data_IF_506518281446
#
_entry.id   IF_506518281446
#
_cell.length_a   1.000
_cell.length_b   1.000
_cell.length_c   1.000
_cell.angle_alpha   90.00
_cell.angle_beta   90.00
_cell.angle_gamma   90.00
#
_symmetry.space_group_name_H-M   'P 1'
#
loop_
_entity.id
_entity.type
_entity.pdbx_description
1 polymer ?
#
# COMPACT_ATOMS: atom_id res chain seq x y z
N UNK A 1 8.40 -15.91 -1.82
CA UNK A 1 7.93 -16.75 -0.74
C UNK A 1 8.34 -17.95 0.04
N UNK A 2 7.71 -18.51 1.32
CA UNK A 2 8.44 -19.69 2.06
C UNK A 2 8.62 -20.90 1.29
N UNK A 3 8.92 -20.69 -0.18
CA UNK A 3 9.27 -22.01 -0.75
C UNK A 3 8.09 -23.16 -0.46
N UNK A 4 8.75 -24.55 0.40
CA UNK A 4 8.33 -25.91 0.59
C UNK A 4 7.60 -25.54 2.28
N UNK A 5 7.52 -24.42 2.63
CA UNK A 5 7.37 -24.42 4.30
C UNK A 5 5.94 -23.79 4.46
N UNK A 6 5.32 -23.41 3.31
CA UNK A 6 3.97 -22.81 3.18
C UNK A 6 2.90 -23.99 3.33
N UNK A 7 2.19 -23.35 4.26
CA UNK A 7 0.58 -24.40 4.72
C UNK A 7 -0.33 -23.90 3.14
N UNK A 8 -0.23 -24.19 2.39
CA UNK A 8 -1.14 -23.72 1.39
C UNK A 8 -2.42 -24.14 1.30
N UNK A 9 -2.73 -24.89 1.91
CA UNK A 9 -3.91 -25.43 2.30
C UNK A 9 -4.81 -24.72 3.64
N UNK A 10 -4.29 -23.91 4.64
CA UNK A 10 -4.19 -23.40 5.53
C UNK A 10 -5.64 -22.18 4.99
N UNK A 11 -6.43 -21.92 5.92
CA UNK A 11 -7.80 -20.64 5.27
C UNK A 11 -6.82 -19.28 5.37
N UNK A 12 -5.37 -18.82 5.94
CA UNK A 12 -5.36 -17.70 6.26
C UNK A 12 -3.69 -17.67 5.04
N UNK A 13 -3.90 -18.93 4.46
CA UNK A 13 -2.81 -18.53 3.51
C UNK A 13 -3.51 -17.73 2.18
N UNK A 14 -4.66 -17.75 2.12
CA UNK A 14 -5.23 -16.51 1.23
C UNK A 14 -4.41 -15.38 0.63
N UNK A 15 -4.16 -15.00 1.80
CA UNK A 15 -3.74 -13.87 2.11
C UNK A 15 -1.96 -13.32 0.89
N UNK A 16 -1.38 -14.37 1.30
CA UNK A 16 -0.07 -14.02 1.09
C UNK A 16 -0.11 -14.82 -0.65
N UNK A 17 -0.94 -15.54 -0.81
CA UNK A 17 -1.50 -16.20 -2.28
C UNK A 17 -1.68 -15.08 -2.82
N UNK A 18 -2.99 -14.21 -2.19
CA UNK A 18 -3.54 -13.49 -3.22
C UNK A 18 -2.61 -12.23 -3.11
N UNK A 19 -2.43 -11.49 -2.23
CA UNK A 19 -1.11 -10.47 -2.36
C UNK A 19 0.14 -10.88 -3.36
N UNK A 20 0.75 -11.95 -3.50
CA UNK A 20 1.01 -12.39 -4.94
C UNK A 20 0.70 -12.17 -6.24
N UNK A 21 -0.56 -12.60 -5.98
CA UNK A 21 -0.88 -12.96 -7.56
C UNK A 21 -1.69 -11.27 -8.04
N UNK A 22 -1.76 -10.49 -6.41
CA UNK A 22 -2.29 -9.34 -7.40
C UNK A 22 -1.51 -8.56 -7.41
N UNK A 23 -0.28 -8.53 -6.86
CA UNK A 23 0.77 -7.53 -7.18
C UNK A 23 1.14 -7.62 -8.89
N UNK A 24 1.65 -8.89 -9.27
CA UNK A 24 1.39 -8.97 -10.82
C UNK A 24 0.37 -8.23 -11.45
N UNK A 25 -0.76 -7.95 -10.96
CA UNK A 25 -1.61 -7.38 -11.73
C UNK A 25 -2.03 -5.77 -11.77
N UNK A 26 -0.84 -4.99 -10.96
CA UNK A 26 -0.73 -3.91 -10.53
C UNK A 26 -0.60 -3.18 -11.60
N UNK A 27 -1.44 -2.22 -11.85
CA UNK A 27 -1.82 -1.73 -13.60
C UNK A 27 0.14 -0.84 -13.67
N UNK A 28 0.75 -0.49 -12.69
CA UNK A 28 1.82 0.57 -13.17
C UNK A 28 3.26 -0.80 -13.69
N UNK A 29 2.76 -1.74 -13.25
CA UNK A 29 3.50 -3.18 -14.34
C UNK A 29 3.29 -3.42 -15.45
N UNK A 30 2.16 -2.49 -16.00
CA UNK A 30 1.88 -2.21 -17.25
C UNK A 30 1.47 -3.86 -18.03
N UNK A 31 0.97 -5.07 -17.29
CA UNK A 31 0.58 -5.90 -17.50
C UNK A 31 1.31 -7.12 -18.11
N UNK A 32 2.76 -6.62 -18.29
CA UNK A 32 3.78 -7.39 -18.59
C UNK A 32 4.01 -8.62 -16.90
N UNK A 33 3.55 -9.87 -16.93
CA UNK A 33 4.47 -10.19 -16.18
C UNK A 33 5.27 -11.88 -16.35
N UNK A 34 6.23 -11.88 -15.53
CA UNK A 34 7.16 -13.47 -15.78
C UNK A 34 7.09 -13.73 -14.46
N UNK A 35 7.41 -15.32 -14.83
CA UNK A 35 7.17 -15.69 -13.38
C UNK A 35 8.61 -16.62 -12.85
N UNK A 36 9.31 -16.31 -12.11
CA UNK A 36 10.13 -17.29 -12.01
C UNK A 36 10.07 -18.12 -10.43
N UNK A 37 10.13 -19.41 -11.15
CA UNK A 37 9.63 -20.47 -9.94
C UNK A 37 10.78 -21.52 -9.76
N UNK A 38 11.22 -21.75 -8.39
CA UNK A 38 12.12 -22.60 -7.87
C UNK A 38 12.18 -24.15 -9.13
N UNK A 39 10.53 -24.61 -8.88
CA UNK A 39 10.63 -25.82 -9.50
C UNK A 39 9.84 -27.17 -8.21
N UNK A 40 9.80 -26.90 -7.26
CA UNK A 40 9.83 -27.51 -6.12
C UNK A 40 8.85 -26.95 -4.93
N UNK A 41 8.54 -25.51 -5.32
CA UNK A 41 7.85 -24.92 -4.32
C UNK A 41 6.15 -25.29 -4.29
N UNK A 42 5.95 -25.65 -3.23
CA UNK A 42 4.37 -25.87 -3.19
C UNK A 42 3.40 -25.07 -3.97
N UNK A 43 3.36 -23.68 -3.90
CA UNK A 43 2.64 -22.92 -4.91
C UNK A 43 3.52 -22.58 -6.49
N UNK A 44 2.98 -23.60 -7.09
CA UNK A 44 3.44 -23.62 -8.01
C UNK A 44 3.01 -22.51 -8.92
N UNK A 45 4.15 -22.19 -10.11
CA UNK A 45 3.26 -20.93 -11.16
C UNK A 45 1.81 -21.04 -11.67
N UNK A 46 1.77 -22.11 -12.44
CA UNK A 46 0.77 -22.63 -12.28
C UNK A 46 -0.68 -22.16 -11.40
N UNK A 47 -0.42 -22.87 -10.45
CA UNK A 47 -1.40 -22.64 -9.17
C UNK A 47 -1.32 -20.96 -8.99
N UNK A 48 -0.52 -20.27 -9.03
CA UNK A 48 -0.48 -18.99 -9.05
C UNK A 48 -1.31 -17.91 -10.00
N UNK A 49 -1.79 -18.42 -11.13
CA UNK A 49 -1.67 -18.01 -12.30
C UNK A 49 -3.25 -18.28 -12.26
N UNK A 50 -3.57 -19.28 -11.94
CA UNK A 50 -5.11 -19.62 -12.33
C UNK A 50 -5.88 -19.06 -11.18
N UNK A 51 -6.78 -18.57 -11.62
CA UNK A 51 -7.95 -17.44 -11.24
C UNK A 51 -8.61 -18.61 -10.19
N UNK A 52 -9.27 -17.82 -9.16
CA UNK A 52 -10.69 -18.58 -8.05
C UNK A 52 -11.26 -18.18 -7.94
N UNK A 53 -12.44 -17.84 -7.66
CA UNK A 53 -14.02 -17.47 -7.34
C UNK A 53 -13.28 -15.63 -6.73
N UNK A 54 -12.36 -15.56 -6.16
CA UNK A 54 -12.05 -14.64 -5.30
C UNK A 54 -10.82 -13.70 -6.17
N UNK A 55 -10.21 -14.38 -7.25
CA UNK A 55 -8.98 -13.99 -8.30
C UNK A 55 -9.29 -13.96 -9.37
N UNK A 56 -9.00 -13.23 -10.21
CA UNK A 56 -8.96 -12.78 -11.87
C UNK A 56 -7.64 -13.94 -11.95
N UNK A 57 -7.65 -15.08 -12.89
CA UNK A 57 -6.99 -15.39 -13.81
C UNK A 57 -5.71 -14.71 -14.30
N UNK A 58 -4.41 -14.58 -14.21
CA UNK A 58 -3.33 -13.74 -15.01
C UNK A 58 -2.62 -15.23 -16.15
N UNK A 59 -3.25 -13.96 -17.33
CA UNK A 59 -2.94 -14.52 -18.71
C UNK A 59 -1.67 -14.61 -18.86
N UNK A 60 -0.84 -15.39 -18.39
CA UNK A 60 0.65 -15.56 -18.43
C UNK A 60 1.18 -16.54 -19.52
N UNK A 61 1.94 -16.15 -20.80
CA UNK A 61 2.64 -17.24 -21.90
C UNK A 61 3.58 -18.28 -20.87
N UNK A 62 3.01 -19.57 -21.61
CA UNK A 62 4.25 -20.70 -20.84
C UNK A 62 5.78 -19.92 -21.05
N UNK A 63 5.94 -19.32 -21.74
CA UNK A 63 7.12 -18.99 -22.23
C UNK A 63 7.99 -17.84 -21.76
N UNK A 64 6.84 -17.21 -20.70
CA UNK A 64 7.18 -15.98 -19.48
C UNK A 64 7.48 -16.91 -18.44
N UNK A 65 7.38 -18.08 -17.91
CA UNK A 65 7.40 -18.71 -17.00
C UNK A 65 8.92 -19.84 -16.90
N UNK A 66 10.12 -19.59 -16.04
CA UNK A 66 11.21 -19.78 -15.72
C UNK A 66 10.99 -20.84 -14.67
N UNK A 67 11.75 -21.97 -15.04
CA UNK A 67 11.68 -22.99 -13.42
C UNK A 67 13.52 -23.16 -13.67
N UNK A 68 13.62 -22.93 -12.54
CA UNK A 68 15.41 -23.07 -12.15
C UNK A 68 15.70 -24.16 -12.27
N UNK A 69 15.05 -25.12 -11.63
CA UNK A 69 15.30 -26.92 -11.64
C UNK A 69 14.83 -27.04 -13.20
N UNK A 70 14.45 -26.90 -13.90
CA UNK A 70 14.45 -27.45 -15.34
C UNK A 70 15.88 -27.78 -15.66
N UNK A 71 15.90 -29.40 -16.53
CA UNK A 71 16.81 -30.10 -16.76
C UNK A 71 18.16 -29.51 -17.93
N UNK A 72 17.23 -28.31 -18.67
CA UNK A 72 17.90 -27.43 -19.77
C UNK A 72 18.95 -26.58 -19.06
N UNK A 73 18.53 -26.45 -17.96
CA UNK A 73 19.49 -25.59 -17.19
C UNK A 73 20.49 -26.26 -16.71
N UNK A 74 22.73 -25.79 -17.56
CA UNK A 74 23.55 -26.94 -17.36
C UNK A 74 24.39 -25.51 -16.11
N UNK A 75 24.64 -25.28 -14.82
CA UNK A 75 24.98 -24.68 -14.11
C UNK A 75 24.34 -23.21 -14.03
N UNK A 76 24.77 -22.70 -13.24
CA UNK A 76 23.73 -21.27 -12.46
C UNK A 76 24.21 -19.66 -13.71
N UNK A 77 25.09 -20.38 -14.60
CA UNK A 77 24.95 -19.22 -15.38
C UNK A 77 23.71 -19.15 -16.69
N UNK A 78 23.51 -20.10 -17.08
CA UNK A 78 22.51 -20.43 -17.81
C UNK A 78 20.78 -20.26 -17.09
N UNK A 79 20.86 -20.59 -16.07
CA UNK A 79 19.64 -20.04 -15.40
C UNK A 79 19.15 -18.54 -15.61
N UNK A 80 20.61 -17.91 -15.64
CA UNK A 80 20.94 -16.07 -15.26
C UNK A 80 20.11 -15.73 -16.64
N UNK A 81 20.73 -16.66 -17.59
CA UNK A 81 20.91 -16.04 -19.19
C UNK A 81 19.78 -16.42 -19.69
N UNK A 82 18.62 -17.53 -19.12
CA UNK A 82 17.56 -17.80 -19.34
C UNK A 82 16.27 -16.56 -19.05
N UNK A 83 16.63 -16.56 -17.37
CA UNK A 83 15.38 -15.17 -16.92
C UNK A 83 16.07 -13.91 -17.66
N UNK A 84 17.31 -13.46 -18.07
CA UNK A 84 17.98 -12.00 -18.75
C UNK A 84 17.04 -12.48 -20.05
N UNK A 85 17.08 -13.39 -20.79
CA UNK A 85 15.87 -13.73 -22.12
C UNK A 85 15.04 -12.68 -22.09
N UNK A 86 13.92 -13.51 -21.51
CA UNK A 86 12.50 -13.43 -20.83
C UNK A 86 13.00 -12.23 -20.54
N UNK A 87 13.30 -11.85 -19.15
CA UNK A 87 13.30 -10.39 -19.25
C UNK A 87 13.16 -9.20 -20.52
N UNK A 88 14.40 -9.49 -21.15
CA UNK A 88 14.29 -8.75 -22.52
C UNK A 88 13.05 -8.50 -23.07
N UNK A 89 12.62 -9.53 -23.47
CA UNK A 89 10.63 -9.35 -24.10
C UNK A 89 9.91 -8.75 -23.51
N UNK A 90 10.03 -8.46 -22.28
CA UNK A 90 9.05 -7.94 -21.65
C UNK A 90 9.17 -6.52 -21.56
N UNK A 91 10.61 -5.68 -21.65
CA UNK A 91 10.97 -4.79 -21.65
C UNK A 91 11.15 -4.03 -22.59
N UNK A 92 11.31 -5.16 -23.87
CA UNK A 92 10.83 -4.26 -25.36
C UNK A 92 9.22 -3.81 -25.43
N UNK A 93 8.44 -5.27 -25.30
CA UNK A 93 7.22 -4.94 -25.19
C UNK A 93 6.71 -3.13 -24.43
N UNK A 94 7.39 -2.71 -22.88
CA UNK A 94 7.02 -2.12 -22.03
C UNK A 94 7.40 -0.42 -22.67
N UNK A 95 8.58 -0.64 -22.72
CA UNK A 95 9.22 0.40 -23.68
C UNK A 95 8.70 0.73 -25.21
N UNK A 96 7.72 0.51 -25.59
CA UNK A 96 6.96 0.41 -26.98
C UNK A 96 5.69 1.49 -25.77
N UNK A 97 5.39 1.37 -24.65
CA UNK A 97 4.20 2.26 -24.39
C UNK A 97 4.41 3.64 -23.93
N UNK A 98 3.26 4.57 -25.10
CA UNK A 98 2.90 5.86 -24.25
C UNK A 98 2.38 6.04 -24.09
N UNK A 99 2.65 7.21 -22.94
CA UNK A 99 1.78 7.85 -21.90
C UNK A 99 0.38 8.24 -22.57
N UNK A 100 -0.90 8.86 -22.48
CA UNK A 100 -1.89 9.22 -22.90
C UNK A 100 -2.85 9.74 -21.52
N UNK A 101 -3.38 11.04 -21.99
CA UNK A 101 -4.25 11.72 -20.78
C UNK A 101 -5.58 11.07 -20.40
N UNK A 102 -5.38 11.09 -19.04
CA UNK A 102 -7.12 9.61 -19.10
C UNK A 102 -7.21 10.93 -17.99
N UNK A 103 -8.70 10.29 -17.24
CA UNK A 103 -9.12 11.33 -15.97
C UNK A 103 -8.83 10.81 -14.73
N UNK A 104 -8.95 11.64 -14.07
CA UNK A 104 -8.53 11.83 -12.49
C UNK A 104 -8.90 9.88 -11.56
N UNK A 105 -9.79 9.82 -12.65
CA UNK A 105 -10.94 8.90 -11.76
C UNK A 105 -9.94 7.31 -12.44
N UNK A 106 -8.97 7.18 -12.85
CA UNK A 106 -8.57 6.40 -13.01
C UNK A 106 -7.29 6.36 -11.89
N UNK A 107 -7.11 7.01 -11.01
CA UNK A 107 -5.77 7.01 -9.87
C UNK A 107 -6.60 5.72 -8.91
N UNK A 108 -5.59 5.68 -8.41
CA UNK A 108 -5.90 4.69 -6.69
C UNK A 108 -5.06 4.70 -6.12
N UNK A 109 -5.19 5.80 -5.30
CA UNK A 109 -4.32 6.42 -3.98
C UNK A 109 -3.93 5.86 -2.91
N UNK A 110 -3.01 4.97 -2.26
CA UNK A 110 -3.24 4.58 -1.17
C UNK A 110 -2.32 5.62 -0.17
N UNK A 111 -2.90 6.07 0.68
CA UNK A 111 -2.84 7.02 2.57
C UNK A 111 -2.23 5.99 3.31
N UNK A 112 -0.91 6.42 3.91
CA UNK A 112 -0.36 5.74 4.58
C UNK A 112 0.55 6.36 5.86
N UNK A 113 0.81 6.22 7.08
CA UNK A 113 1.62 7.20 8.10
C UNK A 113 2.41 6.52 8.82
N UNK A 114 3.67 6.72 8.99
CA UNK A 114 4.98 5.71 9.50
C UNK A 114 5.93 7.17 10.30
N UNK A 115 5.86 6.59 11.43
CA UNK A 115 6.89 7.58 12.37
C UNK A 115 5.98 9.11 12.76
N UNK A 116 5.24 8.59 13.24
CA UNK A 116 3.93 9.38 13.57
C UNK A 116 3.97 10.36 14.75
N UNK A 117 4.00 11.52 15.01
CA UNK A 117 4.08 12.48 15.93
C UNK A 117 2.57 13.02 16.49
N UNK A 118 2.70 13.82 17.22
CA UNK A 118 1.60 14.61 17.87
C UNK A 118 0.93 15.35 17.20
N UNK A 119 1.59 15.90 15.87
CA UNK A 119 1.07 16.73 14.82
C UNK A 119 0.83 15.96 13.73
N UNK A 120 0.84 15.07 13.76
CA UNK A 120 0.05 14.48 12.55
C UNK A 120 -1.25 14.36 12.42
N UNK A 121 -1.97 14.11 13.42
CA UNK A 121 -3.33 14.24 13.63
C UNK A 121 -4.52 15.52 13.51
N UNK A 122 -3.28 16.55 13.28
CA UNK A 122 -3.66 18.06 12.92
C UNK A 122 -2.91 18.97 11.93
N UNK A 123 -2.30 18.43 11.48
CA UNK A 123 -1.54 19.17 10.17
C UNK A 123 -1.42 18.27 8.95
N UNK A 124 -0.71 17.26 8.89
CA UNK A 124 -0.56 16.30 7.27
C UNK A 124 -1.79 15.26 7.27
N UNK A 125 -1.81 14.88 8.83
CA UNK A 125 -3.31 13.41 8.16
C UNK A 125 -4.38 14.47 7.95
N UNK A 126 -4.70 15.16 8.28
CA UNK A 126 -6.08 16.37 7.88
C UNK A 126 -5.94 16.68 6.45
N UNK A 127 -5.28 17.41 6.28
CA UNK A 127 -4.82 17.75 4.65
C UNK A 127 -4.60 16.59 4.21
N UNK A 128 -4.38 15.84 4.24
CA UNK A 128 -4.25 14.53 3.56
C UNK A 128 -5.68 14.09 3.20
N UNK A 129 -6.75 13.99 4.25
CA UNK A 129 -7.78 14.18 4.18
C UNK A 129 -9.15 15.28 3.07
N UNK A 130 -8.18 16.43 3.16
CA UNK A 130 -9.08 17.10 2.10
C UNK A 130 -8.50 16.38 1.15
N UNK A 131 -7.19 16.23 0.83
CA UNK A 131 -7.06 15.90 -0.42
C UNK A 131 -7.89 14.63 -0.57
N UNK A 132 -7.76 13.60 -0.28
CA UNK A 132 -8.70 12.31 -0.25
C UNK A 132 -10.05 12.42 -1.01
N UNK A 133 -10.81 13.75 -0.04
CA UNK A 133 -12.55 13.99 -0.65
C UNK A 133 -12.06 14.86 -1.76
N UNK A 134 -11.15 15.42 -2.22
CA UNK A 134 -11.07 15.80 -3.62
C UNK A 134 -11.22 14.75 -4.60
N UNK A 135 -9.78 13.69 -4.56
CA UNK A 135 -9.87 12.56 -5.26
C UNK A 135 -11.14 12.02 -5.53
N UNK A 136 -12.10 11.48 -4.67
CA UNK A 136 -13.10 10.89 -4.48
C UNK A 136 -14.52 11.58 -5.63
N UNK A 137 -13.98 13.32 -4.98
CA UNK A 137 -14.98 13.93 -5.72
C UNK A 137 -14.96 13.68 -7.52
N UNK A 138 -13.48 13.33 -7.98
CA UNK A 138 -13.06 13.31 -9.52
C UNK A 138 -13.49 11.93 -9.68
N UNK A 139 -13.99 10.90 -8.78
CA UNK A 139 -13.87 9.67 -9.02
C UNK A 139 -13.03 8.71 -9.01
N UNK A 140 -11.92 9.17 -8.77
CA UNK A 140 -10.84 8.50 -7.94
C UNK A 140 -11.03 7.59 -7.01
N UNK A 141 -10.15 6.36 -6.78
CA UNK A 141 -10.08 5.72 -5.72
C UNK A 141 -8.92 6.19 -5.09
N UNK A 142 -9.60 6.22 -3.36
CA UNK A 142 -8.64 6.52 -2.27
C UNK A 142 -8.78 5.06 -1.19
N UNK A 143 -7.36 4.60 -0.82
CA UNK A 143 -7.31 3.57 -0.14
C UNK A 143 -6.66 3.85 1.15
N UNK A 144 -7.42 3.97 2.48
CA UNK A 144 -6.42 4.15 3.77
C UNK A 144 -6.47 2.83 5.00
N UNK A 145 -5.50 2.69 5.57
CA UNK A 145 -5.11 1.18 6.39
C UNK A 145 -5.13 1.17 7.41
N UNK A 146 -4.14 0.06 7.79
CA UNK A 146 -3.55 -0.15 8.85
C UNK A 146 -4.51 -0.24 10.18
N UNK A 147 -5.21 -1.44 10.53
CA UNK A 147 -5.90 -2.07 11.60
C UNK A 147 -5.46 -1.51 12.89
N UNK A 148 -4.71 -1.49 13.39
CA UNK A 148 -4.23 -0.78 14.91
C UNK A 148 -4.42 0.58 14.78
N UNK A 149 -4.33 1.42 13.27
CA UNK A 149 -4.32 2.76 13.87
C UNK A 149 -6.13 3.39 13.56
N UNK A 150 -6.77 1.96 13.02
CA UNK A 150 -7.93 2.80 13.01
C UNK A 150 -9.25 1.66 14.29
N UNK A 151 -8.57 1.06 14.53
CA UNK A 151 -9.00 0.19 15.70
C UNK A 151 -9.95 1.08 16.80
N UNK A 152 -9.26 1.77 17.19
CA UNK A 152 -9.54 2.95 18.46
C UNK A 152 -10.67 4.10 18.49
N UNK A 153 -11.14 4.28 16.53
CA UNK A 153 -11.54 5.39 16.42
C UNK A 153 -12.87 4.86 15.51
N UNK A 154 -12.88 3.07 15.35
CA UNK A 154 -13.61 3.30 14.55
C UNK A 154 -15.38 3.36 14.38
N UNK A 155 -15.90 3.99 16.08
CA UNK A 155 -16.59 4.59 16.13
C UNK A 155 -17.25 5.76 15.31
N UNK A 156 -16.29 6.10 14.76
CA UNK A 156 -16.12 7.51 13.70
C UNK A 156 -15.97 7.27 12.20
N UNK A 157 -16.05 5.83 11.99
CA UNK A 157 -15.67 5.28 10.85
C UNK A 157 -17.11 4.47 10.29
N UNK A 158 -17.56 3.74 11.28
CA UNK A 158 -19.24 2.99 11.02
C UNK A 158 -19.98 4.04 10.47
N UNK A 159 -20.13 5.34 11.12
CA UNK A 159 -21.19 5.96 10.70
C UNK A 159 -21.28 6.77 9.48
N UNK A 160 -19.83 6.36 8.40
CA UNK A 160 -19.81 6.86 7.28
C UNK A 160 -19.55 5.62 6.09
N UNK A 161 -19.88 4.64 6.63
CA UNK A 161 -20.13 3.32 6.17
C UNK A 161 -21.58 3.44 4.66
N UNK A 162 -21.30 3.47 3.48
CA UNK A 162 -22.30 3.75 2.72
C UNK A 162 -23.56 2.86 2.48
N UNK A 163 -23.75 2.23 3.63
CA UNK A 163 -24.75 1.34 4.31
C UNK A 163 -24.21 -0.15 5.70
N UNK A 164 -25.58 -0.94 6.23
CA UNK A 164 -24.68 -1.28 7.32
C UNK A 164 -23.76 -2.66 6.83
N UNK A 165 -24.04 -3.45 5.69
CA UNK A 165 -22.98 -4.58 5.35
C UNK A 165 -21.65 -3.96 5.20
N UNK A 166 -21.36 -2.38 4.67
CA UNK A 166 -19.88 -2.09 5.08
C UNK A 166 -19.66 -1.74 5.91
N UNK A 167 -20.65 -1.76 6.71
CA UNK A 167 -20.10 -1.11 8.62
C UNK A 167 -20.27 -2.28 9.03
N UNK A 168 -21.04 -3.69 8.68
CA UNK A 168 -20.37 -4.65 9.67
C UNK A 168 -19.04 -5.31 9.18
N UNK A 169 -18.80 -5.24 7.71
CA UNK A 169 -17.48 -5.41 7.48
C UNK A 169 -16.35 -4.80 8.07
N UNK A 170 -16.36 -3.88 8.10
CA UNK A 170 -15.95 -2.65 8.86
C UNK A 170 -15.28 -3.62 10.51
N UNK A 171 -16.11 -3.88 11.46
CA UNK A 171 -15.99 -4.83 12.47
C UNK A 171 -15.34 -5.72 12.52
N UNK A 172 -15.59 -6.76 11.43
CA UNK A 172 -15.27 -8.11 11.16
C UNK A 172 -13.71 -7.94 10.92
N UNK A 173 -12.94 -7.03 9.90
CA UNK A 173 -12.09 -6.68 9.95
C UNK A 173 -11.22 -6.21 11.16
N UNK A 174 -11.94 -5.59 12.14
CA UNK A 174 -11.03 -5.22 13.37
C UNK A 174 -10.62 -6.41 14.15
N UNK A 175 -12.36 -7.35 14.30
CA UNK A 175 -12.04 -8.59 15.16
C UNK A 175 -11.00 -9.50 14.30
N UNK A 176 -11.19 -10.19 13.12
CA UNK A 176 -9.92 -10.72 12.78
C UNK A 176 -8.83 -11.03 13.20
N UNK A 177 -8.36 -9.17 12.87
CA UNK A 177 -7.08 -8.66 13.69
C UNK A 177 -6.51 -8.68 14.88
N UNK A 178 -7.87 -8.65 16.18
CA UNK A 178 -7.45 -8.98 17.19
C UNK A 178 -7.49 -10.52 17.62
N UNK A 179 -7.95 -11.20 16.76
CA UNK A 179 -8.02 -12.61 16.73
C UNK A 179 -6.41 -13.33 16.70
N UNK A 180 -5.52 -11.98 15.36
CA UNK A 180 -4.65 -12.57 14.68
C UNK A 180 -3.38 -12.17 15.66
N UNK A 181 -3.75 -10.95 16.41
CA UNK A 181 -3.10 -10.45 17.74
C UNK A 181 -2.97 -11.42 18.96
N UNK A 182 -4.05 -11.72 19.16
CA UNK A 182 -4.46 -12.95 20.50
C UNK A 182 -3.74 -14.30 20.23
N UNK A 183 -3.96 -14.57 18.96
CA UNK A 183 -3.07 -15.59 18.73
C UNK A 183 -1.28 -15.63 18.95
N UNK A 184 -0.66 -14.54 18.67
CA UNK A 184 0.54 -14.15 19.15
C UNK A 184 0.86 -13.35 20.51
N UNK A 185 -0.04 -14.07 21.17
CA UNK A 185 -0.49 -13.01 23.01
C UNK A 185 0.03 -11.98 22.91
N UNK A 186 -0.42 -11.29 21.92
CA UNK A 186 0.26 -9.61 22.18
C UNK A 186 -0.98 -8.62 21.65
N UNK A 187 -1.35 -7.69 22.20
CA UNK A 187 -2.55 -6.31 21.61
C UNK A 187 -1.73 -5.72 20.83
N UNK A 188 -2.38 -4.31 20.76
CA UNK A 188 -2.67 -2.92 19.76
C UNK A 188 -1.58 -2.03 21.00
N UNK A 189 -1.27 -2.24 22.12
CA UNK A 189 -0.78 -1.26 22.88
C UNK A 189 0.82 -1.52 22.76
N UNK A 190 1.08 -2.39 22.09
CA UNK A 190 2.43 -2.90 21.68
C UNK A 190 2.99 -0.70 20.63
N UNK A 191 1.58 -0.87 20.29
CA UNK A 191 1.64 0.66 19.35
C UNK A 191 1.11 1.87 20.59
N UNK A 192 1.75 3.02 20.40
CA UNK A 192 2.94 3.53 19.31
C UNK A 192 4.19 3.20 20.05
N UNK A 193 4.98 3.23 18.76
CA UNK A 193 6.40 2.74 19.59
C UNK A 193 7.16 3.91 20.42
N UNK A 194 8.51 3.79 20.97
CA UNK A 194 9.13 4.26 21.22
C UNK A 194 9.32 5.75 20.95
N UNK A 195 9.60 5.44 19.24
CA UNK A 195 9.57 6.68 18.76
C UNK A 195 8.62 7.82 18.49
N UNK A 196 7.42 7.66 18.12
CA UNK A 196 6.74 7.65 18.15
C UNK A 196 6.00 8.96 19.44
N UNK A 197 6.28 8.00 20.81
CA UNK A 197 6.04 8.73 22.05
C UNK A 197 7.01 9.50 22.06
N UNK A 198 8.31 9.91 21.76
CA UNK A 198 9.48 10.99 21.76
C UNK A 198 9.11 12.04 20.66
N UNK A 199 8.06 11.49 20.38
CA UNK A 199 6.70 12.66 19.25
C UNK A 199 6.19 13.26 19.96
N UNK A 200 5.73 12.97 20.96
CA UNK A 200 4.45 13.55 21.36
C UNK A 200 2.85 12.60 21.61
N UNK A 201 3.32 11.50 20.92
CA UNK A 201 1.77 10.49 20.77
C UNK A 201 1.91 10.01 22.04
N UNK A 202 0.63 10.26 23.05
CA UNK A 202 0.59 9.53 24.54
C UNK A 202 -0.17 7.73 24.42
N UNK A 203 -0.77 7.51 23.83
CA UNK A 203 -1.70 6.08 23.51
C UNK A 203 -2.13 5.76 21.92
N UNK A 204 -2.26 4.28 21.97
CA UNK A 204 -2.62 3.98 20.94
C UNK A 204 -3.97 4.55 20.39
N UNK A 205 -5.02 5.17 21.19
CA UNK A 205 -6.27 5.68 20.97
C UNK A 205 -6.15 7.07 20.44
N UNK A 206 -4.90 7.90 20.78
CA UNK A 206 -4.80 9.22 20.36
C UNK A 206 -4.28 8.92 18.89
N UNK A 207 -3.71 8.00 18.99
CA UNK A 207 -2.74 7.59 17.43
C UNK A 207 -3.70 7.46 16.30
N UNK A 208 -4.78 6.70 16.64
CA UNK A 208 -6.15 6.18 16.05
C UNK A 208 -7.12 7.72 15.77
N UNK A 209 -7.09 8.32 16.37
CA UNK A 209 -8.05 9.65 16.03
C UNK A 209 -7.65 10.10 15.12
N UNK A 210 -5.99 10.45 15.39
CA UNK A 210 -5.16 11.14 14.52
C UNK A 210 -5.13 10.34 12.90
N UNK A 211 -4.67 9.08 12.85
CA UNK A 211 -4.41 8.26 12.15
C UNK A 211 -6.12 7.68 10.96
N UNK A 212 -7.19 8.66 11.42
CA UNK A 212 -8.31 8.47 10.27
C UNK A 212 -8.36 9.81 9.92
N UNK A 213 -8.15 10.63 10.26
CA UNK A 213 -8.22 11.93 9.64
C UNK A 213 -7.83 11.95 7.92
N UNK A 214 -6.36 11.18 7.89
CA UNK A 214 -6.28 11.47 6.53
C UNK A 214 -7.23 10.40 5.23
N UNK A 215 -8.43 9.95 5.83
CA UNK A 215 -9.85 9.31 5.28
C UNK A 215 -10.37 10.62 4.75
N UNK A 216 -10.26 11.66 5.18
CA UNK A 216 -11.55 12.65 4.64
C UNK A 216 -12.93 12.25 5.53
N UNK A 217 -14.03 13.23 4.41
CA UNK A 217 -15.08 12.75 5.13
C UNK A 217 -16.26 11.93 4.30
N UNK A 218 -15.36 11.86 3.30
CA UNK A 218 -16.49 10.87 1.56
C UNK A 218 -17.08 9.93 3.26
N UNK A 219 -17.91 8.96 2.07
CA UNK A 219 -18.41 7.90 2.46
C UNK A 219 -17.24 6.80 2.40
N UNK A 220 -17.70 5.47 3.45
CA UNK A 220 -16.57 4.21 3.01
C UNK A 220 -17.17 3.37 1.86
N UNK A 221 -16.87 3.24 1.17
CA UNK A 221 -18.02 2.60 0.10
C UNK A 221 -17.71 1.02 -0.65
N UNK A 222 -16.81 0.48 0.06
CA UNK A 222 -16.22 -0.91 0.37
C UNK A 222 -15.08 -1.15 1.48
N UNK A 223 -14.99 -2.21 2.10
CA UNK A 223 -13.85 -2.93 2.37
C UNK A 223 -13.59 -3.73 2.18
N UNK A 224 -11.75 -3.94 2.23
CA UNK A 224 -11.29 -5.10 1.25
C UNK A 224 -10.50 -5.99 2.95
N UNK A 225 -9.95 -6.84 2.60
CA UNK A 225 -9.05 -8.23 3.43
C UNK A 225 -8.00 -7.23 3.06
N UNK A 226 -6.71 -7.96 3.68
CA UNK A 226 -5.33 -7.74 3.53
C UNK A 226 -4.92 -8.52 1.95
N UNK A 227 -4.46 -7.53 1.25
CA UNK A 227 -3.97 -7.48 -0.62
C UNK A 227 -5.07 -7.83 -1.44
N UNK A 228 -6.32 -7.70 -1.22
CA UNK A 228 -7.68 -7.84 -1.96
C UNK A 228 -7.65 -6.85 -3.21
N UNK A 229 -8.15 -6.57 -4.40
CA UNK A 229 -8.25 -5.94 -5.13
C UNK A 229 -9.98 -4.85 -4.55
N UNK A 230 -9.54 -3.78 -5.20
CA UNK A 230 -11.21 -3.04 -5.31
C UNK A 230 -12.44 -3.79 -6.16
N UNK A 231 -13.45 -3.27 -6.06
CA UNK A 231 -14.55 -3.34 -7.05
C UNK A 231 -14.85 -2.12 -7.51
N UNK A 232 -15.28 -1.39 -6.09
CA UNK A 232 -15.66 0.09 -6.46
C UNK A 232 -14.96 1.26 -6.69
N UNK A 233 -15.52 2.12 -7.09
CA UNK A 233 -14.45 3.59 -6.70
C UNK A 233 -14.99 4.48 -5.87
N UNK A 234 -14.19 5.12 -5.03
CA UNK A 234 -14.32 6.02 -3.95
C UNK A 234 -13.57 6.04 -3.03
N UNK A 235 -13.45 6.16 -1.65
CA UNK A 235 -13.06 5.87 -0.61
C UNK A 235 -13.49 4.46 -0.15
N UNK A 236 -11.94 3.68 0.49
CA UNK A 236 -12.06 2.25 0.47
C UNK A 236 -11.15 2.29 1.98
N UNK A 237 -11.39 1.56 3.04
CA UNK A 237 -10.80 0.59 4.00
C UNK A 237 -10.27 -0.64 3.02
N UNK A 238 -8.81 -0.75 3.41
CA UNK A 238 -8.06 -1.81 3.08
C UNK A 238 -7.21 -1.81 4.38
N UNK A 239 -7.98 -3.47 5.08
CA UNK A 239 -7.12 -4.01 6.59
C UNK A 239 -5.50 -4.15 5.79
N UNK A 240 -4.89 -3.89 6.77
CA UNK A 240 -3.34 -4.24 7.27
C UNK A 240 -2.93 -4.15 8.30
N UNK A 241 -1.91 -5.19 8.72
CA UNK A 241 -1.03 -4.62 10.08
C UNK A 241 -0.39 -3.54 9.60
N UNK A 242 -0.28 -2.36 10.80
CA UNK A 242 0.22 -1.52 11.09
C UNK A 242 1.52 -1.57 11.14
N UNK A 243 2.56 -1.88 9.87
CA UNK A 243 4.28 -2.29 9.11
C UNK A 243 3.81 -0.98 8.04
N UNK A 244 5.02 -0.35 7.86
CA UNK A 244 4.82 0.21 6.61
C UNK A 244 5.43 -0.45 5.58
N UNK A 245 5.80 -1.64 5.54
CA UNK A 245 6.37 -2.23 4.54
C UNK A 245 5.54 -3.28 4.38
N UNK A 246 5.04 -4.14 5.10
CA UNK A 246 3.75 -4.93 5.34
C UNK A 246 2.49 -4.37 4.37
N UNK A 247 1.77 -3.10 5.13
CA UNK A 247 0.89 -2.11 4.81
C UNK A 247 1.02 -1.76 3.09
N UNK A 248 2.45 -1.19 2.54
CA UNK A 248 2.25 -1.13 1.53
C UNK A 248 2.34 -2.15 0.21
N UNK A 249 2.71 -3.05 0.99
CA UNK A 249 2.82 -4.31 0.14
C UNK A 249 1.41 -4.37 -0.20
N UNK A 250 0.85 -4.77 0.84
CA UNK A 250 -0.93 -4.88 0.94
C UNK A 250 -1.53 -4.10 -0.43
N UNK A 251 -1.31 -2.51 -0.08
CA UNK A 251 -1.48 -1.57 -0.28
C UNK A 251 -1.45 -1.68 -2.37
N UNK A 252 -0.28 -2.15 -2.69
CA UNK A 252 0.31 -2.15 -3.83
C UNK A 252 -0.63 -3.37 -5.09
N UNK A 253 -0.65 -4.76 -3.62
CA UNK A 253 -1.35 -5.54 -4.30
C UNK A 253 -2.74 -5.40 -4.58
N UNK A 254 -3.32 -4.16 -3.73
CA UNK A 254 -4.98 -3.81 -3.85
C UNK A 254 -4.99 -3.26 -5.18
N UNK A 255 -3.99 -2.68 -5.44
CA UNK A 255 -3.73 -1.98 -7.10
C UNK A 255 -3.39 -0.19 -7.02
N UNK A 256 -2.93 -0.08 -5.91
CA UNK A 256 -2.48 1.17 -5.66
C UNK A 256 -1.53 2.04 -6.93
N UNK A 257 -1.64 2.96 -7.05
CA UNK A 257 -0.96 3.85 -8.67
C UNK A 257 -0.27 4.64 -7.94
N UNK A 258 -0.63 5.64 -6.97
CA UNK A 258 0.42 6.05 -6.16
C UNK A 258 0.47 6.07 -4.72
N UNK A 259 1.20 6.64 -3.94
CA UNK A 259 1.32 6.33 -2.65
C UNK A 259 1.30 7.73 -1.55
N UNK A 260 0.60 8.37 -1.02
CA UNK A 260 1.33 9.34 0.27
C UNK A 260 0.92 9.32 1.16
N UNK A 261 2.65 9.18 1.91
CA UNK A 261 3.20 8.84 3.23
C UNK A 261 3.20 10.07 4.40
N UNK A 262 2.95 10.13 5.17
CA UNK A 262 2.77 11.44 5.98
C UNK A 262 3.41 10.30 7.06
N UNK A 263 4.36 11.43 7.39
CA UNK A 263 5.80 11.21 8.75
C UNK A 263 6.23 12.74 9.54
N UNK A 264 6.11 12.04 11.40
CA UNK A 264 6.69 13.16 11.83
C UNK A 264 8.06 13.08 11.74
N UNK A 265 8.52 12.09 11.87
CA UNK A 265 9.84 11.88 12.61
C UNK A 265 11.19 11.64 11.25
N UNK A 266 10.36 11.16 10.11
CA UNK A 266 11.06 11.32 9.35
C UNK A 266 11.23 9.78 8.51
N UNK A 267 11.53 9.08 7.30
CA UNK A 267 11.31 8.12 7.14
C UNK A 267 12.23 7.71 5.40
N UNK A 268 13.00 6.85 4.97
CA UNK A 268 13.75 6.60 3.69
C UNK A 268 12.73 5.90 3.08
N UNK A 269 11.48 5.64 3.40
CA UNK A 269 10.46 4.56 2.95
C UNK A 269 10.25 5.18 1.56
N UNK A 270 10.16 3.80 0.62
CA UNK A 270 9.39 4.12 -0.85
C UNK A 270 9.54 2.45 -1.67
N UNK A 271 8.59 2.53 -2.52
CA UNK A 271 8.47 1.63 -3.50
C UNK A 271 8.96 1.75 -4.66
N UNK A 272 9.07 0.25 -4.93
CA UNK A 272 9.36 0.24 -6.55
C UNK A 272 8.41 0.23 -7.67
N UNK A 273 7.29 0.36 -7.16
CA UNK A 273 6.27 -0.22 -8.38
C UNK A 273 5.59 0.86 -8.10
N UNK A 274 5.53 1.91 -7.11
CA UNK A 274 4.44 2.77 -6.55
C UNK A 274 5.46 4.15 -6.56
N UNK A 275 4.91 5.42 -6.67
CA UNK A 275 5.47 6.75 -6.40
C UNK A 275 4.83 7.07 -5.05
N UNK A 276 6.18 6.95 -3.94
CA UNK A 276 5.62 7.57 -3.02
C UNK A 276 6.03 9.07 -2.53
N UNK A 277 4.97 9.91 -2.44
CA UNK A 277 5.04 11.13 -2.12
C UNK A 277 5.29 11.58 -0.37
N UNK A 278 6.18 11.94 0.19
CA UNK A 278 5.79 12.27 1.32
C UNK A 278 5.96 13.53 1.62
N UNK A 279 5.53 13.68 3.32
CA UNK A 279 4.65 14.82 3.46
C UNK A 279 5.25 15.26 5.41
N UNK A 280 5.60 16.33 5.71
CA UNK A 280 6.41 16.24 6.73
C UNK A 280 4.99 17.00 7.56
N UNK A 281 5.11 16.27 8.61
CA UNK A 281 3.82 17.11 9.72
C UNK A 281 4.59 18.25 10.25
N UNK A 282 5.84 18.59 10.06
CA UNK A 282 6.70 19.72 10.99
C UNK A 282 7.40 20.58 9.94
N UNK A 283 7.43 21.96 10.28
CA UNK A 283 8.44 22.55 9.45
C UNK A 283 9.78 22.11 9.54
N UNK A 284 10.66 21.99 10.35
CA UNK A 284 11.92 21.48 11.16
C UNK A 284 12.15 20.20 10.60
N UNK A 285 10.76 18.69 10.50
CA UNK A 285 11.26 18.06 9.83
C UNK A 285 11.60 18.91 8.16
N UNK A 286 10.59 19.16 7.61
CA UNK A 286 10.70 19.33 6.34
C UNK A 286 12.18 20.25 5.54
N UNK A 287 12.19 21.22 6.70
CA UNK A 287 13.61 21.75 6.65
C UNK A 287 14.96 21.10 6.79
N UNK A 288 14.96 20.35 7.92
CA UNK A 288 16.17 18.98 7.91
C UNK A 288 16.45 18.02 6.82
N UNK A 289 15.36 17.68 6.26
CA UNK A 289 15.19 16.64 5.42
C UNK A 289 14.43 17.10 3.70
N UNK A 290 14.97 18.32 3.70
CA UNK A 290 14.52 18.93 2.61
C UNK A 290 14.21 18.43 1.43
N UNK A 291 15.53 17.28 0.99
CA UNK A 291 15.31 16.37 -0.44
C UNK A 291 15.17 15.03 -0.06
N UNK A 292 13.95 14.87 1.18
CA UNK A 292 13.26 13.23 1.35
C UNK A 292 11.77 13.61 1.08
N UNK A 293 11.45 14.99 2.19
CA UNK A 293 9.73 15.65 1.84
C UNK A 293 9.35 16.32 0.90
N UNK A 294 8.59 15.55 0.00
CA UNK A 294 7.84 16.19 -0.82
C UNK A 294 6.93 17.48 -0.39
N UNK A 295 6.64 17.51 0.54
CA UNK A 295 5.24 18.77 1.24
C UNK A 295 5.54 18.89 2.47
N UNK A 296 5.77 20.03 3.08
CA UNK A 296 5.56 20.82 4.32
C UNK A 296 3.76 21.05 4.67
N UNK A 297 3.52 20.15 5.52
CA UNK A 297 2.34 20.56 6.40
C UNK A 297 2.54 21.34 7.39
N UNK A 298 3.46 21.63 7.94
CA UNK A 298 4.28 22.22 9.30
C UNK A 298 3.45 23.56 9.01
N UNK A 299 3.34 24.30 8.15
CA UNK A 299 2.72 25.57 7.73
C UNK A 299 1.61 25.75 8.35
N UNK A 300 0.72 25.01 8.50
CA UNK A 300 -0.62 24.68 9.18
C UNK A 300 -0.76 24.96 10.49
N UNK A 301 0.41 24.38 11.66
CA UNK A 301 0.72 24.53 13.05
C UNK A 301 1.45 25.98 13.02
N UNK A 302 1.79 27.17 12.29
CA UNK A 302 2.51 27.80 12.71
C UNK A 302 1.51 29.18 12.19
N UNK A 303 0.20 28.24 11.29
CA UNK A 303 -0.71 29.47 10.88
C UNK A 303 -0.68 30.67 9.41
N UNK A 304 0.30 29.49 8.82
CA UNK A 304 1.21 30.03 7.39
C UNK A 304 0.38 29.64 6.50
N UNK A 305 -0.27 28.50 6.33
CA UNK A 305 -1.49 28.05 5.43
C UNK A 305 -2.65 27.31 6.23
N UNK A 306 -3.66 27.28 5.61
CA UNK A 306 -4.77 26.36 6.10
C UNK A 306 -4.45 24.75 5.65
N UNK A 307 -5.38 23.98 6.34
CA UNK A 307 -5.70 22.84 5.68
C UNK A 307 -5.95 22.42 4.48
N UNK A 308 -7.24 23.49 4.01
CA UNK A 308 -7.37 23.29 2.73
C UNK A 308 -6.26 23.93 1.51
N UNK A 309 -5.71 24.53 2.06
CA UNK A 309 -4.28 25.28 1.20
C UNK A 309 -3.32 24.19 1.11
N UNK A 310 -2.73 23.54 1.47
CA UNK A 310 -2.09 22.25 1.82
C UNK A 310 -2.53 21.16 1.16
N UNK A 311 -3.78 20.31 1.74
CA UNK A 311 -4.76 19.80 1.08
C UNK A 311 -4.49 19.91 -0.74
N UNK A 312 -5.11 21.21 -1.35
CA UNK A 312 -5.22 21.46 -2.45
C UNK A 312 -3.40 21.57 -3.20
N UNK A 313 -2.74 21.83 -2.42
CA UNK A 313 -1.50 21.61 -2.95
C UNK A 313 -1.11 19.91 -3.19
N UNK A 314 -1.28 19.07 -1.82
CA UNK A 314 -1.37 17.86 -2.11
C UNK A 314 -1.85 16.91 -3.22
N UNK A 315 -3.29 17.70 -3.12
CA UNK A 315 -3.88 17.11 -4.90
C UNK A 315 -2.77 17.59 -6.28
N UNK A 316 -2.70 18.37 -6.20
CA UNK A 316 -2.39 18.92 -7.30
C UNK A 316 -0.70 18.30 -7.48
N UNK A 317 0.07 18.06 -6.34
CA UNK A 317 1.19 17.04 -6.68
C UNK A 317 0.95 15.72 -7.31
N UNK A 318 0.34 15.04 -6.28
CA UNK A 318 -0.80 13.89 -6.92
C UNK A 318 -0.86 13.75 -8.33
N UNK A 319 -1.29 14.69 -8.99
CA UNK A 319 -1.61 14.59 -10.65
C UNK A 319 -0.33 14.91 -11.12
N UNK A 320 0.58 15.45 -10.70
CA UNK A 320 1.70 16.08 -11.48
C UNK A 320 2.84 14.99 -11.41
N UNK A 321 2.79 14.59 -10.33
CA UNK A 321 3.37 13.10 -9.82
C UNK A 321 2.87 11.55 -11.06
N UNK A 322 1.51 11.53 -10.98
CA UNK A 322 0.64 10.35 -11.98
C UNK A 322 1.44 10.90 -13.25
N UNK A 323 1.03 12.13 -13.66
CA UNK A 323 0.73 12.53 -15.28
C UNK A 323 2.58 12.44 -15.50
N UNK A 324 3.64 12.28 -14.30
CA UNK A 324 5.34 11.91 -14.75
C UNK A 324 6.16 13.39 -14.95
N UNK A 325 5.13 14.84 -14.58
CA UNK A 325 5.54 15.96 -14.38
C UNK A 325 6.53 16.16 -13.64
N UNK A 326 6.16 15.71 -12.34
CA UNK A 326 7.22 15.89 -11.25
C UNK A 326 7.61 14.28 -11.28
N UNK A 327 8.58 13.63 -10.63
CA UNK A 327 9.06 12.99 -9.68
C UNK A 327 9.29 13.27 -8.17
N UNK A 328 8.82 11.91 -7.08
CA UNK A 328 9.33 12.15 -6.24
C UNK A 328 10.46 12.07 -5.65
N UNK A 329 11.27 12.76 -4.21
CA UNK A 329 12.33 12.44 -4.13
C UNK A 329 12.62 11.13 -3.60
N UNK A 330 11.70 9.80 -3.44
CA UNK A 330 11.88 8.58 -3.10
C UNK A 330 12.38 8.33 -4.36
N UNK A 331 11.55 8.39 -5.74
CA UNK A 331 12.11 7.94 -7.38
C UNK A 331 13.44 8.38 -7.63
N UNK A 332 13.69 10.25 -6.87
CA UNK A 332 14.96 10.31 -7.12
C UNK A 332 16.41 9.89 -6.46
N UNK A 333 16.19 9.33 -5.43
CA UNK A 333 17.16 8.70 -4.65
C UNK A 333 16.71 6.77 -4.97
N UNK A 334 15.97 6.80 -5.66
CA UNK A 334 16.14 5.25 -6.10
C UNK A 334 15.57 4.81 -4.77
N UNK A 335 14.62 4.97 -3.56
CA UNK A 335 14.03 4.20 -2.58
C UNK A 335 13.26 3.53 -2.76
N UNK A 336 13.81 1.87 -3.19
CA UNK A 336 12.61 1.05 -3.13
C UNK A 336 13.37 -0.31 -1.98
N UNK A 337 11.75 -0.12 -1.39
CA UNK A 337 11.75 -0.79 -0.35
C UNK A 337 11.13 -2.42 -0.84
N UNK A 338 11.77 -3.53 -0.42
CA UNK A 338 11.45 -4.50 -0.54
C UNK A 338 9.88 -4.98 -0.42
N UNK A 339 9.40 -5.83 -1.12
CA UNK A 339 8.21 -6.04 -0.77
C UNK A 339 8.01 -7.37 0.30
N UNK A 340 7.31 -6.60 1.55
CA UNK A 340 7.14 -8.01 2.61
C UNK A 340 5.73 -8.22 2.60
N UNK A 341 5.75 -9.33 1.73
CA UNK A 341 4.10 -10.17 2.32
C UNK A 341 3.82 -10.49 3.56
N UNK A 342 2.68 -10.06 3.49
CA UNK A 342 1.76 -10.25 5.17
C UNK A 342 1.78 -12.08 4.94
N UNK A 343 1.83 -12.92 6.00
CA UNK A 343 1.60 -14.11 5.85
C UNK A 343 1.28 -14.78 7.44
N UNK A 344 -0.01 -14.74 7.86
CA UNK A 344 -0.64 -15.56 9.05
C UNK A 344 -0.97 -16.53 8.93
N UNK A 345 -0.77 -17.37 7.65
CA UNK A 345 -0.85 -18.69 8.11
C UNK A 345 0.77 -19.53 8.46
N UNK A 346 0.52 -20.90 9.23
CA UNK A 346 1.25 -21.11 9.84
C UNK A 346 2.80 -21.80 8.62
N UNK A 347 3.68 -21.76 8.80
CA UNK A 347 4.99 -22.33 8.16
C UNK A 347 5.44 -23.64 8.89
N UNK A 348 5.23 -24.60 8.00
CA UNK A 348 5.70 -25.97 8.36
C UNK A 348 6.81 -26.63 7.77
#
# INVERSE_FOLDING_TARGET
>A
MYGCGVAINAPAAVVPIRTIHNISLNPNFGGEVMVIGLGCEKLQPERLLTGTDDVQAIPVESASIVSLQDEKHVGFQSMVEDILQVAERHLQKLNQRQRETCPASELVVGMQCGGSDAFSGVTANPAVGYASDLLVRCGATVMFSEVTEVRDAIHLLTPRAVNEEVGKRLLEEMEWYDNYLNMGKTDRSANPSPGNKKGGLANVVEKALGSIAKSGKSAIVEVLSPGQRPTKRGLIYAATPASDFVCGTQQVASGITVQVFTTGRGTPYGLMAVPVIKMATRTELANRWFDLMDINAGTIATGEETIEEVGWKLFHFILDVASGKKKTFSDQWGLHNQLAVFNPAPVT
#
